data_IF_351718050033
#
_entry.id   IF_351718050033
#
_cell.length_a   1.000
_cell.length_b   1.000
_cell.length_c   1.000
_cell.angle_alpha   90.00
_cell.angle_beta   90.00
_cell.angle_gamma   90.00
#
_symmetry.space_group_name_H-M   'P 1'
#
loop_
_entity.id
_entity.type
_entity.pdbx_description
1 polymer ?
#
# COMPACT_ATOMS: atom_id res chain seq x y z
N UNK A 1 -58.34 -19.96 -12.53
CA UNK A 1 -59.06 -18.95 -11.19
C UNK A 1 -58.06 -18.13 -11.15
N UNK A 2 -56.63 -17.86 -10.99
CA UNK A 2 -55.71 -16.89 -10.63
C UNK A 2 -55.78 -15.00 -11.46
N UNK A 3 -56.84 -15.30 -12.51
CA UNK A 3 -56.59 -14.12 -13.30
C UNK A 3 -57.64 -12.67 -12.84
N UNK A 4 -58.30 -13.21 -11.78
CA UNK A 4 -59.31 -12.15 -11.43
C UNK A 4 -59.10 -11.81 -10.25
N UNK A 5 -57.97 -11.98 -9.54
CA UNK A 5 -58.05 -11.58 -8.09
C UNK A 5 -57.29 -10.16 -8.10
N UNK A 6 -56.27 -9.99 -9.13
CA UNK A 6 -55.95 -8.49 -9.44
C UNK A 6 -56.51 -7.74 -10.47
N UNK A 7 -57.02 -6.98 -10.13
CA UNK A 7 -58.05 -6.00 -10.55
C UNK A 7 -57.16 -4.73 -11.35
N UNK A 8 -57.43 -5.06 -12.97
CA UNK A 8 -56.82 -4.52 -14.15
C UNK A 8 -57.19 -3.00 -13.91
N UNK A 9 -57.31 -2.11 -12.72
CA UNK A 9 -56.85 -0.98 -12.34
C UNK A 9 -55.84 -0.86 -10.78
N UNK A 10 -56.08 -1.29 -10.16
CA UNK A 10 -54.76 -2.12 -9.48
C UNK A 10 -53.39 -2.40 -9.51
N UNK A 11 -53.69 -3.24 -10.87
CA UNK A 11 -52.59 -4.14 -11.38
C UNK A 11 -51.48 -3.41 -12.36
N UNK A 12 -52.32 -2.02 -12.89
CA UNK A 12 -51.60 -1.24 -13.77
C UNK A 12 -51.45 0.58 -13.09
N UNK A 13 -52.30 1.03 -12.49
CA UNK A 13 -51.98 1.87 -11.41
C UNK A 13 -51.08 1.69 -10.22
N UNK A 14 -50.52 0.45 -9.43
CA UNK A 14 -49.83 0.31 -8.58
C UNK A 14 -48.61 -0.39 -9.15
N UNK A 15 -48.94 -1.33 -10.72
CA UNK A 15 -47.08 -1.86 -10.82
C UNK A 15 -45.87 -0.72 -11.40
N UNK A 16 -46.59 0.08 -11.94
CA UNK A 16 -45.73 1.44 -12.14
C UNK A 16 -45.06 1.63 -10.47
N UNK A 17 -45.71 2.02 -9.75
CA UNK A 17 -45.33 2.13 -8.43
C UNK A 17 -44.27 0.96 -7.71
N UNK A 18 -44.98 -0.21 -7.44
CA UNK A 18 -44.34 -1.10 -7.26
C UNK A 18 -43.19 -1.67 -7.69
N UNK A 19 -42.98 -1.44 -9.12
CA UNK A 19 -41.62 -1.48 -9.99
C UNK A 19 -40.40 -0.60 -9.89
N UNK A 20 -40.80 1.08 -9.92
CA UNK A 20 -40.07 2.33 -9.07
C UNK A 20 -39.48 1.83 -7.76
N UNK A 21 -40.36 0.87 -6.50
CA UNK A 21 -39.73 0.81 -5.62
C UNK A 21 -38.45 -0.70 -5.43
N UNK A 22 -39.24 -1.33 -6.43
CA UNK A 22 -38.22 -2.38 -6.60
C UNK A 22 -36.87 -1.91 -7.23
N UNK A 23 -36.50 -1.13 -8.35
CA UNK A 23 -35.63 -0.80 -9.11
C UNK A 23 -34.92 0.25 -7.93
N UNK A 24 -35.38 0.79 -6.67
CA UNK A 24 -35.00 1.97 -5.97
C UNK A 24 -33.76 0.48 -4.84
N UNK A 25 -35.00 -0.04 -4.58
CA UNK A 25 -34.49 -0.80 -3.87
C UNK A 25 -33.08 -1.85 -4.58
N UNK A 26 -33.18 -2.39 -5.93
CA UNK A 26 -32.14 -2.71 -6.15
C UNK A 26 -31.36 -2.08 -6.09
N UNK A 27 -31.52 -0.34 -7.16
CA UNK A 27 -30.39 0.27 -6.87
C UNK A 27 -29.66 0.58 -5.28
N UNK A 28 -29.93 0.58 -4.11
CA UNK A 28 -29.26 0.48 -2.85
C UNK A 28 -28.88 -0.14 -2.69
N UNK A 29 -29.70 -1.57 -3.00
CA UNK A 29 -28.65 -3.03 -2.81
C UNK A 29 -27.40 -3.03 -3.58
N UNK A 30 -27.44 -2.48 -4.80
CA UNK A 30 -26.11 -2.49 -5.55
C UNK A 30 -25.19 -1.14 -5.05
N UNK A 31 -25.22 -0.75 -4.48
CA UNK A 31 -24.75 0.65 -4.13
C UNK A 31 -23.98 0.07 -2.71
N UNK A 32 -24.94 -0.54 -1.64
CA UNK A 32 -24.60 -1.09 -0.70
C UNK A 32 -23.19 -2.50 -0.74
N UNK A 33 -23.85 -3.07 -2.07
CA UNK A 33 -22.97 -3.88 -2.21
C UNK A 33 -21.63 -3.97 -2.66
N UNK A 34 -21.54 -2.99 -3.80
CA UNK A 34 -20.27 -2.01 -4.03
C UNK A 34 -19.88 -1.67 -3.13
N UNK A 35 -20.42 -0.91 -1.96
CA UNK A 35 -19.64 -0.46 -0.76
C UNK A 35 -19.06 -1.22 0.02
N UNK A 36 -19.49 -2.32 0.20
CA UNK A 36 -19.31 -3.66 1.23
C UNK A 36 -18.00 -4.48 0.60
N UNK A 37 -18.29 -4.71 -0.99
CA UNK A 37 -17.32 -5.51 -1.73
C UNK A 37 -16.05 -5.16 -1.81
N UNK A 38 -15.74 -3.28 -2.84
CA UNK A 38 -14.91 -2.64 -3.12
C UNK A 38 -14.67 -1.10 -2.38
N UNK A 39 -14.84 -0.76 -0.77
CA UNK A 39 -14.65 0.70 -0.30
C UNK A 39 -13.45 1.51 -1.18
N UNK A 40 -12.34 0.62 -1.88
CA UNK A 40 -11.17 1.68 -2.17
C UNK A 40 -11.46 2.59 -3.14
N UNK A 41 -12.80 2.23 -4.54
CA UNK A 41 -13.32 2.55 -5.36
C UNK A 41 -13.85 4.21 -5.08
N UNK A 42 -14.01 4.43 -4.10
CA UNK A 42 -14.80 5.58 -3.84
C UNK A 42 -13.75 6.58 -2.25
N UNK A 43 -12.86 5.57 -2.38
CA UNK A 43 -11.25 6.34 -1.98
C UNK A 43 -10.43 6.98 -3.07
N UNK A 44 -11.40 8.11 -4.00
CA UNK A 44 -10.60 8.82 -4.76
C UNK A 44 -9.19 9.49 -3.70
N UNK A 45 -7.98 8.55 -3.96
CA UNK A 45 -6.93 8.63 -3.31
C UNK A 45 -6.70 9.92 -4.13
N UNK A 46 -7.02 11.00 -3.13
CA UNK A 46 -6.52 12.35 -3.40
C UNK A 46 -4.88 12.42 -4.06
N UNK A 47 -4.71 12.18 -5.50
CA UNK A 47 -2.90 12.68 -5.77
C UNK A 47 -2.58 13.35 -4.51
N UNK A 48 -1.98 13.13 -3.40
CA UNK A 48 -1.49 14.27 -2.55
C UNK A 48 -0.03 14.68 -3.51
N UNK A 49 -0.37 15.32 -4.09
CA UNK A 49 0.50 16.32 -4.54
C UNK A 49 1.93 15.81 -3.59
N UNK A 50 2.89 15.18 -4.30
CA UNK A 50 3.95 14.85 -3.11
C UNK A 50 4.71 16.50 -2.71
N UNK A 51 4.02 17.13 -2.07
CA UNK A 51 4.33 17.70 -0.84
C UNK A 51 5.42 16.98 -0.47
N UNK A 52 7.22 17.38 -0.34
CA UNK A 52 7.75 17.03 0.45
C UNK A 52 7.38 16.92 1.97
N UNK A 53 6.55 15.99 2.74
CA UNK A 53 6.58 16.05 3.74
C UNK A 53 7.86 15.64 4.29
N UNK A 54 8.74 16.47 4.67
CA UNK A 54 9.96 15.87 5.43
C UNK A 54 9.50 14.53 6.60
N UNK A 55 9.06 13.80 6.59
CA UNK A 55 8.88 12.47 7.01
C UNK A 55 10.54 12.35 7.16
N UNK A 56 10.38 12.21 8.49
CA UNK A 56 11.85 11.93 9.16
C UNK A 56 12.48 10.46 9.22
N UNK A 57 13.53 10.24 8.45
CA UNK A 57 13.79 8.94 8.49
C UNK A 57 14.68 8.10 9.49
N UNK A 58 13.53 8.57 10.60
CA UNK A 58 13.95 7.43 12.07
C UNK A 58 13.67 6.30 11.80
N UNK A 59 14.27 5.33 12.46
CA UNK A 59 14.11 4.04 12.12
C UNK A 59 13.78 3.78 13.87
N UNK A 60 13.46 4.47 14.51
CA UNK A 60 12.82 3.95 15.96
C UNK A 60 11.09 4.61 16.06
N UNK A 61 10.32 4.00 16.99
CA UNK A 61 9.25 4.63 16.62
C UNK A 61 8.34 4.33 15.66
N UNK A 62 8.47 2.97 14.65
CA UNK A 62 8.03 2.71 13.65
C UNK A 62 7.69 1.23 13.58
N UNK A 63 5.91 0.65 13.64
CA UNK A 63 5.90 -0.66 13.17
C UNK A 63 5.81 -1.06 12.23
N UNK A 64 7.16 -1.25 11.54
CA UNK A 64 7.14 -1.74 10.12
C UNK A 64 6.61 -2.81 9.05
N UNK A 65 6.49 -3.47 10.62
CA UNK A 65 5.32 -4.59 9.71
C UNK A 65 4.75 -4.56 9.73
N UNK A 66 3.26 -3.79 10.15
CA UNK A 66 2.09 -2.74 10.11
C UNK A 66 2.06 -1.89 8.77
N UNK A 67 3.35 -0.84 8.68
CA UNK A 67 3.30 0.12 7.90
C UNK A 67 3.37 -0.14 6.32
N UNK A 68 4.40 -1.23 6.44
CA UNK A 68 4.47 -1.98 5.01
C UNK A 68 3.31 -2.37 4.71
N UNK A 69 2.71 -3.46 5.36
CA UNK A 69 1.87 -4.42 5.17
C UNK A 69 0.78 -3.08 4.42
N UNK A 70 0.17 -1.65 5.03
CA UNK A 70 -0.97 -0.72 4.93
C UNK A 70 -0.03 -0.28 3.68
N UNK A 71 1.25 0.48 3.18
CA UNK A 71 1.49 0.71 2.56
C UNK A 71 1.50 -0.03 1.34
N UNK A 72 1.77 -1.49 1.09
CA UNK A 72 0.99 -2.47 -0.05
C UNK A 72 0.32 -2.27 0.24
N UNK A 73 -1.27 -2.50 0.99
CA UNK A 73 -2.36 -2.64 0.81
C UNK A 73 -3.04 -1.34 0.05
N UNK A 74 -2.16 0.03 0.02
CA UNK A 74 -2.69 1.28 -0.35
C UNK A 74 -2.01 1.57 -1.91
N UNK A 75 -1.63 0.24 -2.42
CA UNK A 75 -0.91 0.47 -3.54
C UNK A 75 0.64 1.32 -3.51
N UNK A 76 1.05 2.16 -2.52
CA UNK A 76 1.99 3.26 -2.30
C UNK A 76 3.31 2.51 -2.01
N UNK A 77 3.70 2.14 -3.34
CA UNK A 77 5.13 0.80 -3.46
C UNK A 77 6.31 1.83 -3.02
N UNK A 78 6.26 3.34 -3.10
CA UNK A 78 7.31 4.43 -3.08
C UNK A 78 7.30 4.15 -1.32
N UNK A 79 6.07 4.09 -0.52
CA UNK A 79 6.45 4.30 0.91
C UNK A 79 6.95 3.17 1.60
N UNK A 80 6.44 2.10 0.86
CA UNK A 80 6.43 0.80 0.87
C UNK A 80 8.21 0.21 0.70
N UNK A 81 8.63 0.65 -0.12
CA UNK A 81 10.01 0.86 -0.27
C UNK A 81 10.80 1.34 0.23
N UNK A 82 10.79 2.67 0.82
CA UNK A 82 11.01 3.45 2.06
C UNK A 82 11.20 2.88 3.54
N UNK A 83 10.15 2.50 3.67
CA UNK A 83 10.07 1.57 4.72
C UNK A 83 11.09 0.51 5.21
N UNK A 84 10.87 -0.18 3.93
CA UNK A 84 11.68 -1.76 3.70
C UNK A 84 13.10 -1.45 3.70
N UNK A 85 13.78 -0.19 3.36
CA UNK A 85 15.25 0.14 3.52
C UNK A 85 14.81 0.28 4.83
N UNK A 86 14.17 1.37 5.74
CA UNK A 86 14.72 1.71 7.00
C UNK A 86 14.51 0.78 7.99
N UNK A 87 13.62 -0.43 7.70
CA UNK A 87 13.66 -1.38 8.29
C UNK A 87 15.06 -2.14 8.23
N UNK A 88 15.72 -2.54 7.33
CA UNK A 88 16.79 -2.95 7.04
C UNK A 88 17.85 -2.02 7.79
N UNK A 89 17.72 -0.87 7.92
CA UNK A 89 18.93 -0.28 8.55
C UNK A 89 18.77 -0.49 9.96
N UNK A 90 17.44 -0.75 10.43
CA UNK A 90 17.12 -0.81 11.78
C UNK A 90 17.68 -2.67 12.39
N UNK A 91 17.79 -3.27 11.29
CA UNK A 91 18.10 -4.56 11.41
C UNK A 91 19.53 -5.12 11.61
N UNK A 92 20.34 -4.30 10.68
CA UNK A 92 21.68 -3.81 10.67
C UNK A 92 22.44 -3.09 11.37
N UNK A 93 21.70 -2.30 12.33
CA UNK A 93 21.51 -1.58 13.31
C UNK A 93 21.61 -2.31 14.56
N UNK A 94 20.45 -3.03 14.98
CA UNK A 94 20.16 -3.56 16.18
C UNK A 94 21.06 -5.04 16.02
N UNK A 95 21.64 -5.59 15.02
CA UNK A 95 22.86 -6.80 15.09
C UNK A 95 23.89 -5.73 14.74
N UNK A 96 24.78 -4.50 15.02
CA UNK A 96 25.52 -4.02 15.37
C UNK A 96 26.37 -3.84 13.81
N UNK A 97 25.69 -4.12 13.26
CA UNK A 97 26.34 -4.15 11.79
C UNK A 97 27.11 -2.54 11.33
N UNK A 98 25.88 -1.62 11.84
CA UNK A 98 26.32 -0.32 11.74
C UNK A 98 26.27 0.27 12.77
N UNK A 99 26.46 1.75 12.08
CA UNK A 99 26.52 2.29 13.59
C UNK A 99 25.35 3.51 13.03
N UNK A 100 23.93 3.66 13.44
CA UNK A 100 22.88 4.66 12.74
C UNK A 100 23.00 5.92 13.40
N UNK A 101 23.16 6.74 12.32
CA UNK A 101 22.85 7.73 12.40
C UNK A 101 22.02 9.05 11.89
N UNK A 102 20.88 9.64 12.32
CA UNK A 102 19.99 10.38 11.43
C UNK A 102 20.38 11.07 10.60
N UNK A 103 21.68 11.77 10.26
CA UNK A 103 22.38 12.73 9.75
C UNK A 103 22.98 11.78 8.57
N UNK A 104 23.63 10.74 8.56
CA UNK A 104 24.07 10.03 7.51
C UNK A 104 23.17 10.38 6.24
N UNK A 105 24.19 10.01 5.38
CA UNK A 105 23.01 9.64 3.94
C UNK A 105 23.38 7.71 3.70
N UNK A 106 22.04 7.20 2.80
CA UNK A 106 22.01 6.14 2.66
C UNK A 106 23.47 5.53 2.16
N UNK A 107 24.17 6.32 1.23
CA UNK A 107 25.55 5.73 0.41
C UNK A 107 26.62 5.75 1.92
N UNK A 108 26.54 6.09 2.73
CA UNK A 108 27.21 6.00 3.30
C UNK A 108 27.57 4.32 4.59
N UNK A 109 26.12 4.46 4.62
CA UNK A 109 26.29 2.83 5.07
C UNK A 109 26.33 2.18 4.28
N UNK A 110 26.96 2.04 2.72
CA UNK A 110 27.26 1.34 2.33
C UNK A 110 28.81 1.08 2.36
N UNK A 111 29.63 1.74 2.60
CA UNK A 111 30.95 2.05 3.17
C UNK A 111 31.00 1.16 4.90
N UNK A 112 30.19 1.38 5.74
CA UNK A 112 30.12 0.26 6.71
C UNK A 112 29.55 -1.27 6.71
N UNK A 113 28.59 -1.45 5.85
CA UNK A 113 28.25 -3.10 5.22
C UNK A 113 29.20 -3.84 4.54
N UNK A 114 29.66 -3.03 3.79
CA UNK A 114 30.66 -3.50 2.46
C UNK A 114 29.92 -4.49 1.91
N UNK A 115 28.65 -5.10 1.81
CA UNK A 115 28.16 -5.49 0.72
C UNK A 115 28.00 -5.54 -0.09
N UNK A 116 27.93 -6.30 -1.70
CA UNK A 116 27.40 -6.04 -2.93
C UNK A 116 25.78 -5.99 -2.81
N UNK A 117 25.49 -6.97 -2.23
CA UNK A 117 23.39 -6.97 -2.53
C UNK A 117 23.05 -5.55 -1.64
N UNK A 118 23.75 -4.78 -0.63
CA UNK A 118 23.38 -4.23 -0.10
C UNK A 118 23.72 -2.90 -0.32
N UNK A 119 24.41 -2.71 -1.50
CA UNK A 119 24.74 -2.00 -2.39
C UNK A 119 23.75 -1.78 -3.36
N UNK A 120 23.82 -2.70 -3.88
CA UNK A 120 22.10 -2.75 -4.82
C UNK A 120 21.29 -2.12 -4.01
N UNK A 121 20.64 -2.98 -3.23
CA UNK A 121 19.15 -2.78 -2.17
C UNK A 121 19.48 -0.82 -2.18
N UNK A 122 20.25 -0.24 -1.88
CA UNK A 122 20.64 1.26 -1.58
C UNK A 122 20.71 1.85 -2.84
N UNK A 123 20.68 1.28 -3.84
CA UNK A 123 20.77 2.32 -5.40
C UNK A 123 19.71 1.87 -5.58
N UNK A 124 18.61 0.96 -5.18
CA UNK A 124 16.97 1.00 -5.82
C UNK A 124 16.25 1.71 -4.85
N UNK A 125 16.96 1.72 -3.69
CA UNK A 125 16.34 2.87 -2.78
C UNK A 125 16.80 4.17 -2.95
N UNK A 126 17.99 5.12 -3.40
CA UNK A 126 18.27 5.90 -3.69
C UNK A 126 17.43 6.65 -5.53
N UNK A 127 16.96 5.89 -6.66
CA UNK A 127 16.82 5.50 -7.22
C UNK A 127 15.16 6.29 -7.47
N UNK A 128 14.41 5.41 -6.61
CA UNK A 128 13.42 5.63 -6.36
C UNK A 128 13.26 6.67 -5.59
N UNK A 129 13.62 7.01 -4.72
CA UNK A 129 13.58 8.25 -3.82
C UNK A 129 13.70 9.66 -4.03
N UNK A 130 15.21 9.83 -4.99
CA UNK A 130 15.66 10.94 -5.45
C UNK A 130 15.24 10.58 -7.25
N UNK A 131 15.70 9.66 -7.70
CA UNK A 131 15.86 9.83 -9.42
C UNK A 131 14.72 9.42 -10.03
N UNK A 132 13.15 10.03 -9.86
CA UNK A 132 12.09 10.04 -10.06
C UNK A 132 11.71 8.47 -10.84
N UNK A 133 12.37 7.71 -10.09
CA UNK A 133 11.83 5.94 -11.09
C UNK A 133 10.50 5.78 -10.47
N UNK A 134 10.00 4.97 -11.06
CA UNK A 134 8.74 4.26 -10.74
C UNK A 134 8.83 3.36 -9.90
N UNK A 135 8.05 3.54 -8.83
CA UNK A 135 8.02 2.81 -7.44
C UNK A 135 6.81 1.37 -7.69
N UNK A 136 7.20 0.16 -8.55
CA UNK A 136 6.58 -1.03 -8.99
C UNK A 136 6.20 -2.00 -7.65
N UNK A 137 5.61 -2.94 -7.60
CA UNK A 137 5.18 -4.11 -6.58
C UNK A 137 6.46 -5.26 -7.29
N UNK A 138 7.11 -4.88 -8.45
CA UNK A 138 8.35 -6.54 -9.17
C UNK A 138 9.45 -5.28 -8.62
N UNK A 139 9.90 -4.43 -8.17
CA UNK A 139 11.05 -3.34 -7.96
C UNK A 139 11.03 -3.78 -6.23
N UNK A 140 9.64 -3.65 -5.55
CA UNK A 140 9.22 -4.31 -3.95
C UNK A 140 9.91 -5.16 -3.76
N UNK A 141 9.59 -6.37 -4.79
CA UNK A 141 9.54 -7.95 -4.58
C UNK A 141 11.07 -7.79 -4.57
N UNK A 142 11.71 -7.59 -5.50
CA UNK A 142 13.32 -7.51 -5.55
C UNK A 142 14.12 -6.85 -4.65
N UNK A 143 13.38 -5.56 -3.96
CA UNK A 143 14.02 -5.03 -2.67
C UNK A 143 14.45 -6.39 -1.62
N UNK A 144 12.81 -7.15 -1.34
CA UNK A 144 12.41 -7.52 -0.38
C UNK A 144 13.60 -9.31 -0.72
N UNK A 145 13.82 -9.27 -1.54
CA UNK A 145 14.44 -10.59 -1.97
C UNK A 145 16.33 -10.40 -1.63
N UNK A 146 16.36 -9.16 -2.04
CA UNK A 146 17.59 -8.29 -1.92
C UNK A 146 18.22 -8.54 -0.05
N UNK A 147 16.58 -7.78 0.94
CA UNK A 147 16.66 -7.57 2.04
C UNK A 147 17.44 -8.79 2.78
N UNK A 148 16.16 -9.52 2.20
CA UNK A 148 16.39 -11.68 3.03
C UNK A 148 17.89 -12.19 2.67
N UNK A 149 18.49 -11.94 1.77
CA UNK A 149 19.84 -12.41 1.26
C UNK A 149 20.30 -11.43 2.59
N UNK A 150 20.84 -10.14 2.57
CA UNK A 150 21.33 -9.67 3.29
C UNK A 150 21.47 -9.80 5.14
N UNK A 151 20.13 -10.77 5.23
CA UNK A 151 19.84 -11.16 6.73
C UNK A 151 20.64 -12.55 6.51
N UNK A 152 19.97 -13.34 5.86
CA UNK A 152 21.03 -14.71 5.80
C UNK A 152 22.39 -14.71 5.45
N UNK A 153 22.90 -13.55 4.82
CA UNK A 153 24.23 -13.52 4.60
C UNK A 153 25.00 -12.75 6.38
N UNK A 154 24.36 -12.66 6.98
CA UNK A 154 24.72 -12.35 8.72
C UNK A 154 25.31 -13.60 9.57
N UNK A 155 24.81 -14.68 8.76
CA UNK A 155 24.35 -15.97 10.04
C UNK A 155 25.85 -16.78 10.02
N UNK A 156 26.86 -16.32 9.43
CA UNK A 156 27.92 -16.93 8.61
C UNK A 156 29.58 -16.39 9.58
#
# INVERSE_FOLDING_TARGET
MLRRIFGSKFATEYSEIILISIAILLLLFLCWLIYRKRPELFMRTRRKQLGYVTEEDTIYGIDFHEEITHALAGQNYRQAIRLLYLQTLKQLSDEGKINWQLYKTPTQYIYEVRTPVFRQLTNHFLRVRYGNFEASESLFQTMQTLQQEIMKGGEA
#
